data_IF_838447666132
#
_entry.id   IF_838447666132
#
_cell.length_a   1.000
_cell.length_b   1.000
_cell.length_c   1.000
_cell.angle_alpha   90.00
_cell.angle_beta   90.00
_cell.angle_gamma   90.00
#
_symmetry.space_group_name_H-M   'P 1'
#
loop_
_entity.id
_entity.type
_entity.pdbx_description
1 polymer ?
#
# COMPACT_ATOMS: atom_id res chain seq x y z
N UNK A 1 40.04 46.22 -0.50
CA UNK A 1 39.74 45.91 -0.04
C UNK A 1 39.02 45.13 -0.56
N UNK A 2 38.67 44.43 -0.52
CA UNK A 2 38.00 43.84 -0.15
C UNK A 2 37.20 43.25 -0.76
N UNK A 3 36.84 42.71 -0.93
CA UNK A 3 35.91 42.39 -1.02
C UNK A 3 35.59 41.82 -1.40
N UNK A 4 35.54 41.15 -1.46
CA UNK A 4 34.66 40.40 -1.55
C UNK A 4 34.20 39.58 -1.43
N UNK A 5 33.36 39.37 -1.66
CA UNK A 5 32.57 39.07 -1.01
C UNK A 5 32.01 38.57 -2.02
N UNK A 6 31.79 38.20 -2.18
CA UNK A 6 31.23 37.38 -2.77
C UNK A 6 30.53 36.71 -2.51
N UNK A 7 30.45 36.74 -2.58
CA UNK A 7 29.89 36.39 -2.57
C UNK A 7 29.30 35.53 -2.65
N UNK A 8 28.81 35.05 -2.75
CA UNK A 8 28.25 34.99 -3.07
C UNK A 8 27.18 33.86 -2.95
N UNK A 9 27.04 33.54 -3.56
CA UNK A 9 26.26 32.81 -3.64
C UNK A 9 25.83 31.59 -3.55
N UNK A 10 25.19 31.63 -3.41
CA UNK A 10 24.07 31.22 -3.98
C UNK A 10 23.81 30.34 -3.73
N UNK A 11 23.44 29.44 -3.91
CA UNK A 11 22.97 29.11 -4.12
C UNK A 11 22.10 28.38 -4.40
N UNK A 12 21.92 27.82 -4.38
CA UNK A 12 20.84 27.50 -4.89
C UNK A 12 19.91 26.74 -4.74
N UNK A 13 19.96 26.15 -4.65
CA UNK A 13 19.18 25.30 -4.91
C UNK A 13 18.32 24.46 -5.10
N UNK A 14 17.76 24.63 -5.22
CA UNK A 14 17.21 24.04 -5.84
C UNK A 14 16.60 23.23 -5.76
N UNK A 15 15.91 22.57 -5.77
CA UNK A 15 15.31 21.52 -5.47
C UNK A 15 14.26 21.44 -6.35
N UNK A 16 14.09 20.81 -6.82
CA UNK A 16 12.94 20.58 -7.36
C UNK A 16 12.83 19.46 -6.81
N UNK A 17 12.57 18.95 -6.70
CA UNK A 17 11.91 18.21 -6.65
C UNK A 17 10.67 17.89 -7.12
N UNK A 18 10.67 18.24 -7.82
CA UNK A 18 9.53 17.97 -7.98
C UNK A 18 8.76 16.90 -8.10
N UNK A 19 8.21 16.48 -8.48
CA UNK A 19 7.77 15.62 -8.50
C UNK A 19 7.03 15.10 -7.86
N UNK A 20 7.11 14.95 -7.58
CA UNK A 20 7.12 14.12 -7.02
C UNK A 20 5.77 14.01 -6.51
N UNK A 21 5.13 13.42 -6.53
CA UNK A 21 4.30 12.86 -6.68
C UNK A 21 3.72 12.01 -5.23
N UNK A 22 5.11 11.51 -4.42
CA UNK A 22 4.95 11.26 -3.32
C UNK A 22 5.03 9.79 -3.76
N UNK A 23 4.69 8.66 -2.58
CA UNK A 23 4.96 7.25 -3.21
C UNK A 23 3.87 6.81 -3.86
N UNK A 24 4.32 5.58 -5.03
CA UNK A 24 3.13 4.85 -5.45
C UNK A 24 1.58 4.36 -4.96
N UNK A 25 0.80 4.28 -5.28
CA UNK A 25 -0.29 4.27 -4.85
C UNK A 25 -0.13 2.77 -4.12
N UNK A 26 0.68 2.13 -5.02
CA UNK A 26 0.34 0.51 -3.61
C UNK A 26 1.16 0.51 -2.94
N UNK A 27 2.14 1.56 -2.48
CA UNK A 27 2.74 1.93 -1.14
C UNK A 27 2.02 2.51 -0.55
N UNK A 28 0.94 3.72 -0.80
CA UNK A 28 0.11 4.36 0.25
C UNK A 28 -0.86 3.38 0.19
N UNK A 29 -1.10 2.48 -0.30
CA UNK A 29 -2.73 1.86 0.40
C UNK A 29 -2.30 0.91 1.26
N UNK A 30 -1.19 -0.02 1.19
CA UNK A 30 -0.61 -1.29 1.72
C UNK A 30 -0.62 -1.54 3.72
N UNK A 31 -0.76 -0.08 3.96
CA UNK A 31 -1.49 0.00 5.66
C UNK A 31 -3.09 -0.19 5.65
N UNK A 32 -3.53 0.27 4.92
CA UNK A 32 -5.44 0.18 4.88
C UNK A 32 -5.15 -1.67 4.38
N UNK A 33 -4.70 -2.42 3.22
CA UNK A 33 -4.69 -3.54 3.19
C UNK A 33 -4.46 -3.98 4.70
N UNK A 34 -3.48 -3.92 4.98
CA UNK A 34 -3.08 -4.56 6.24
C UNK A 34 -3.96 -4.87 7.35
N UNK A 35 -4.08 -3.38 7.77
CA UNK A 35 -4.95 -3.15 8.43
C UNK A 35 -6.55 -4.54 8.02
N UNK A 36 -7.07 -4.26 7.30
CA UNK A 36 -8.58 -4.89 6.55
C UNK A 36 -8.41 -6.72 6.47
N UNK A 37 -7.16 -6.99 6.38
CA UNK A 37 -6.74 -8.85 7.06
C UNK A 37 -6.64 -8.70 7.63
N UNK A 38 -6.01 -8.06 8.76
CA UNK A 38 -5.89 -8.06 10.35
C UNK A 38 -7.51 -8.35 10.97
N UNK A 39 -8.56 -6.95 10.74
CA UNK A 39 -9.30 -7.69 11.30
C UNK A 39 -10.45 -8.51 10.71
N UNK A 40 -10.24 -9.20 9.55
CA UNK A 40 -10.83 -10.11 9.06
C UNK A 40 -10.29 -11.43 9.82
N UNK A 41 -8.96 -11.23 9.79
CA UNK A 41 -8.55 -12.49 10.80
C UNK A 41 -9.02 -12.50 11.78
N UNK A 42 -8.83 -11.63 12.48
CA UNK A 42 -9.22 -11.60 13.93
C UNK A 42 -10.49 -11.54 14.54
N UNK A 43 -11.77 -11.73 13.54
CA UNK A 43 -12.88 -12.02 13.52
C UNK A 43 -13.13 -13.68 12.75
N UNK A 44 -12.32 -13.66 11.52
CA UNK A 44 -12.47 -15.43 11.69
C UNK A 44 -12.08 -16.32 12.91
N UNK A 45 -10.59 -15.49 12.94
CA UNK A 45 -9.54 -16.68 14.39
C UNK A 45 -10.18 -16.75 15.91
N UNK A 46 -11.10 -15.84 15.59
CA UNK A 46 -11.76 -15.72 16.79
C UNK A 46 -10.15 -14.84 17.89
N UNK A 47 -9.53 -14.13 17.56
CA UNK A 47 -8.30 -13.48 17.93
C UNK A 47 -7.96 -12.51 18.15
N UNK A 48 -7.96 -11.70 19.16
CA UNK A 48 -7.82 -10.28 19.36
C UNK A 48 -6.54 -10.26 18.32
N UNK A 49 -5.22 -10.60 18.74
CA UNK A 49 -3.83 -10.91 18.32
C UNK A 49 -3.36 -10.44 17.13
N UNK A 50 -3.30 -10.39 15.82
CA UNK A 50 -3.74 -11.20 14.82
C UNK A 50 -2.11 -10.89 14.27
N UNK A 51 -1.37 -11.03 13.88
CA UNK A 51 0.02 -10.61 12.78
C UNK A 51 -0.40 -10.75 11.43
N UNK A 52 0.15 -10.01 10.95
CA UNK A 52 -0.16 -9.66 9.07
C UNK A 52 1.22 -9.71 8.44
N UNK A 53 1.48 -10.14 7.34
CA UNK A 53 2.12 -9.75 6.87
C UNK A 53 2.47 -10.16 5.24
N UNK A 54 2.88 -9.12 4.37
CA UNK A 54 2.53 -8.91 3.00
C UNK A 54 3.63 -10.21 2.53
N UNK A 55 3.02 -10.62 1.49
CA UNK A 55 2.97 -12.27 1.17
C UNK A 55 3.63 -11.55 -0.52
N UNK A 56 3.05 -11.00 -1.51
CA UNK A 56 3.47 -10.35 -2.40
C UNK A 56 2.46 -9.22 -3.27
N UNK A 57 2.75 -8.34 -3.63
CA UNK A 57 1.66 -7.36 -3.86
C UNK A 57 2.10 -6.68 -5.62
N UNK A 58 1.47 -6.71 -6.12
CA UNK A 58 1.30 -5.86 -7.57
C UNK A 58 0.25 -5.10 -7.64
N UNK A 59 0.67 -4.27 -8.70
CA UNK A 59 -0.05 -2.96 -8.96
C UNK A 59 -0.77 -3.89 -10.53
N UNK A 60 -2.36 -3.89 -10.68
CA UNK A 60 -2.81 -4.28 -12.01
C UNK A 60 -3.47 -3.33 -12.53
N UNK A 61 -3.17 -2.87 -13.89
CA UNK A 61 -3.64 -2.27 -14.69
C UNK A 61 -4.78 -2.42 -15.34
N UNK A 62 -5.29 -1.28 -15.57
CA UNK A 62 -6.99 -1.61 -16.21
C UNK A 62 -6.76 -2.72 -17.60
N UNK A 63 -7.85 -3.45 -17.52
CA UNK A 63 -7.86 -4.16 -19.07
C UNK A 63 -8.12 -2.82 -20.51
N UNK A 64 -8.97 -1.84 -20.12
CA UNK A 64 -9.28 -0.77 -21.53
C UNK A 64 -8.88 0.38 -20.85
N UNK A 65 -8.29 1.07 -21.48
CA UNK A 65 -8.56 2.33 -21.22
C UNK A 65 -9.78 3.15 -20.64
N UNK A 66 -10.91 2.18 -21.58
CA UNK A 66 -12.12 3.11 -21.02
C UNK A 66 -12.71 2.82 -19.87
N UNK A 67 -12.24 1.41 -19.57
CA UNK A 67 -13.32 1.13 -18.46
C UNK A 67 -12.23 0.39 -17.56
N UNK A 68 -12.31 0.41 -16.10
CA UNK A 68 -11.29 -0.15 -15.60
C UNK A 68 -10.38 0.91 -14.61
N UNK A 69 -9.67 0.51 -13.48
CA UNK A 69 -8.85 1.56 -12.62
C UNK A 69 -7.85 0.93 -12.36
N UNK A 70 -6.63 1.60 -12.26
CA UNK A 70 -5.59 0.90 -11.54
C UNK A 70 -5.79 0.68 -10.30
N UNK A 71 -5.48 -0.80 -9.85
CA UNK A 71 -5.78 -1.30 -8.54
C UNK A 71 -4.39 -1.93 -8.15
N UNK A 72 -4.03 -1.99 -6.64
CA UNK A 72 -3.43 -2.32 -5.89
C UNK A 72 -3.85 -3.97 -5.65
N UNK A 73 -3.15 -4.83 -5.57
CA UNK A 73 -3.70 -6.17 -4.75
C UNK A 73 -2.02 -6.60 -3.87
N UNK A 74 -2.93 -7.60 -2.77
CA UNK A 74 -1.84 -7.63 -1.85
C UNK A 74 -2.10 -9.05 -1.92
N UNK A 75 -1.73 -9.56 -1.56
CA UNK A 75 -1.42 -11.02 -1.00
C UNK A 75 -1.09 -10.90 0.38
N UNK A 76 -1.60 -11.45 1.45
CA UNK A 76 -1.10 -10.67 2.62
C UNK A 76 -1.98 -12.28 3.85
N UNK A 77 -0.53 -12.61 4.43
CA UNK A 77 -0.67 -13.58 5.20
C UNK A 77 -0.94 -12.99 6.66
N UNK A 78 -1.76 -13.98 7.54
CA UNK A 78 -2.19 -13.46 8.40
C UNK A 78 -2.19 -15.06 9.97
N UNK A 79 -1.55 -14.63 10.65
CA UNK A 79 -1.90 -15.57 11.86
C UNK A 79 -1.78 -14.94 12.79
N UNK A 80 -2.32 -15.86 13.91
CA UNK A 80 -2.71 -15.56 15.60
C UNK A 80 -3.65 -16.69 16.17
N UNK A 81 -3.66 -16.86 17.19
CA UNK A 81 -4.10 -18.35 18.39
C UNK A 81 -3.91 -19.54 17.59
N UNK A 82 -3.10 -19.70 17.26
CA UNK A 82 -2.76 -21.08 16.25
C UNK A 82 -3.15 -21.47 15.20
N UNK A 83 -4.03 -20.14 14.41
CA UNK A 83 -4.04 -20.35 13.11
C UNK A 83 -3.55 -19.19 12.05
N UNK A 84 -3.87 -19.76 10.80
CA UNK A 84 -3.14 -19.07 9.75
C UNK A 84 -4.64 -18.94 8.54
N UNK A 85 -4.09 -18.58 7.95
CA UNK A 85 -4.85 -17.96 6.36
C UNK A 85 -4.38 -16.85 5.68
N UNK A 86 -4.57 -16.71 4.23
CA UNK A 86 -4.16 -16.15 3.61
C UNK A 86 -5.14 -15.29 2.50
N UNK A 87 -5.29 -13.91 2.76
CA UNK A 87 -6.28 -13.10 2.02
C UNK A 87 -5.91 -12.33 1.09
N UNK A 88 -6.38 -11.96 0.42
CA UNK A 88 -6.19 -11.39 -1.38
C UNK A 88 -6.97 -10.04 -0.77
N UNK A 89 -6.13 -9.03 -0.64
CA UNK A 89 -7.05 -7.46 -0.32
C UNK A 89 -6.59 -6.73 -1.80
N UNK A 90 -7.66 -5.89 -2.49
CA UNK A 90 -7.61 -5.36 -3.11
C UNK A 90 -7.56 -3.34 -3.18
N UNK A 91 -6.91 -2.70 -3.46
CA UNK A 91 -7.21 -1.28 -3.31
C UNK A 91 -7.20 -0.82 -4.54
N UNK A 92 -8.58 -0.04 -4.98
CA UNK A 92 -8.66 0.72 -6.34
C UNK A 92 -8.00 2.09 -6.36
N UNK A 93 -7.27 2.33 -6.82
CA UNK A 93 -6.72 3.18 -6.76
C UNK A 93 -7.27 4.44 -7.33
N UNK A 94 -8.95 5.44 -6.77
CA UNK A 94 -9.41 5.69 -7.05
C UNK A 94 -9.75 6.74 -5.93
N UNK A 95 -10.69 8.32 -6.18
CA UNK A 95 -11.11 8.70 -4.62
C UNK A 95 -12.33 8.32 -4.34
N UNK A 96 -12.03 7.87 -2.94
CA UNK A 96 -13.45 7.35 -2.22
C UNK A 96 -13.65 5.93 -2.23
N UNK A 97 -12.86 5.34 -2.66
CA UNK A 97 -12.51 3.65 -2.76
C UNK A 97 -12.08 3.17 -1.29
N UNK A 98 -12.17 2.31 -0.64
CA UNK A 98 -11.38 1.62 0.33
C UNK A 98 -10.93 0.51 -0.56
N UNK A 99 -10.14 0.10 -0.02
CA UNK A 99 -9.82 -1.83 -0.23
C UNK A 99 -10.69 -2.69 0.35
N UNK A 100 -10.85 -4.20 0.02
CA UNK A 100 -11.64 -4.86 0.35
C UNK A 100 -10.95 -6.41 0.25
N UNK A 101 -10.93 -7.14 1.26
CA UNK A 101 -10.80 -8.36 1.38
C UNK A 101 -11.41 -9.55 0.26
N UNK A 102 -10.91 -10.04 -0.50
CA UNK A 102 -11.27 -11.11 -1.19
C UNK A 102 -11.46 -12.20 -0.74
N UNK A 103 -11.90 -13.37 -1.25
CA UNK A 103 -12.05 -14.07 -0.62
C UNK A 103 -10.90 -14.73 -0.70
N UNK A 104 -10.04 -15.28 1.05
CA UNK A 104 -9.03 -16.22 0.93
C UNK A 104 -8.92 -17.17 0.47
N UNK A 105 -7.71 -17.47 0.07
CA UNK A 105 -7.70 -18.81 -0.47
C UNK A 105 -7.29 -19.99 0.28
N UNK A 106 -6.88 -19.93 1.25
CA UNK A 106 -6.11 -20.27 1.73
C UNK A 106 -6.85 -21.45 2.14
N UNK A 107 -6.75 -21.68 2.08
CA UNK A 107 -7.24 -22.60 2.94
C UNK A 107 -8.16 -23.55 2.23
N UNK A 108 -8.27 -23.42 1.78
CA UNK A 108 -8.71 -23.85 1.43
C UNK A 108 -8.76 -24.68 0.92
N UNK A 109 -8.42 -25.48 1.60
CA UNK A 109 -8.76 -26.01 1.22
C UNK A 109 -8.83 -26.51 0.85
#
# INVERSE_FOLDING_TARGET
MNKAWGAAAMAATVVLAGCASGPPFIDQAQPEALAIAQRRAAFEFNCPNVSTQVLSRETLQPISFRFGIERAEYTIGASGCGKRATYVVICPDQPGSTCFAAAGRDGMP
#
